data_IF_927471178952
#
_entry.id   IF_927471178952
#
_cell.length_a   1.000
_cell.length_b   1.000
_cell.length_c   1.000
_cell.angle_alpha   90.00
_cell.angle_beta   90.00
_cell.angle_gamma   90.00
#
_symmetry.space_group_name_H-M   'P 1'
#
loop_
_entity.id
_entity.type
_entity.pdbx_description
1 polymer ?
#
# COMPACT_ATOMS: atom_id res chain seq x y z
N UNK A 1 14.64 6.28 25.43
CA UNK A 1 15.02 4.62 25.29
C UNK A 1 14.29 3.88 24.11
N UNK A 2 13.09 4.52 24.16
CA UNK A 2 12.29 3.73 23.53
C UNK A 2 12.45 3.88 21.67
N UNK A 3 13.54 5.80 21.20
CA UNK A 3 13.47 5.65 20.23
C UNK A 3 14.62 4.36 19.84
N UNK A 4 15.79 4.33 21.29
CA UNK A 4 16.89 3.58 20.91
C UNK A 4 16.64 2.42 20.44
N UNK A 5 15.77 1.72 21.46
CA UNK A 5 15.03 0.27 21.37
C UNK A 5 14.40 0.05 19.53
N UNK A 6 13.91 1.39 19.39
CA UNK A 6 13.09 1.18 17.73
C UNK A 6 14.28 1.14 16.99
N UNK A 7 15.50 1.73 17.09
CA UNK A 7 16.17 1.98 16.25
C UNK A 7 17.13 0.45 16.15
N UNK A 8 17.31 -0.68 16.91
CA UNK A 8 17.84 -1.74 17.76
C UNK A 8 17.26 -2.89 16.86
N UNK A 9 15.47 -2.72 17.01
CA UNK A 9 14.61 -3.91 16.70
C UNK A 9 14.74 -3.43 15.08
N UNK A 10 14.79 -2.69 14.55
CA UNK A 10 14.59 -2.12 12.88
C UNK A 10 15.21 -3.41 11.90
N UNK A 11 16.77 -3.63 12.03
CA UNK A 11 17.74 -4.62 11.17
C UNK A 11 16.97 -5.77 11.37
N UNK A 12 16.75 -6.29 12.43
CA UNK A 12 16.05 -7.70 12.59
C UNK A 12 14.90 -7.83 11.95
N UNK A 13 13.96 -6.51 11.76
CA UNK A 13 12.29 -6.62 11.23
C UNK A 13 12.92 -6.80 9.63
N UNK A 14 13.54 -5.82 9.34
CA UNK A 14 14.10 -5.85 7.82
C UNK A 14 14.53 -6.92 7.51
N UNK A 15 15.47 -7.87 8.31
CA UNK A 15 16.05 -8.79 7.63
C UNK A 15 15.00 -10.12 7.83
N UNK A 16 13.74 -10.10 8.92
CA UNK A 16 12.95 -11.30 8.81
C UNK A 16 12.00 -11.00 7.66
N UNK A 17 11.99 -9.83 7.07
CA UNK A 17 11.08 -9.42 5.83
C UNK A 17 12.02 -9.83 4.69
N UNK A 18 12.99 -9.83 4.68
CA UNK A 18 13.67 -10.23 3.46
C UNK A 18 13.88 -11.51 3.41
N UNK A 19 14.07 -12.65 4.58
CA UNK A 19 13.99 -14.12 4.55
C UNK A 19 12.70 -14.60 4.64
N UNK A 20 11.49 -13.78 5.08
CA UNK A 20 9.87 -14.11 4.36
C UNK A 20 10.09 -13.95 2.66
N UNK A 21 10.11 -13.50 2.37
CA UNK A 21 10.57 -12.91 0.73
C UNK A 21 11.54 -14.24 -0.16
N UNK A 22 12.35 -14.36 0.23
CA UNK A 22 13.23 -15.55 -0.05
C UNK A 22 12.44 -17.01 -0.14
N UNK A 23 11.75 -17.09 1.22
CA UNK A 23 10.59 -18.08 1.43
C UNK A 23 9.44 -17.69 0.20
N UNK A 24 9.31 -17.12 -0.62
CA UNK A 24 7.84 -16.80 -1.58
C UNK A 24 8.05 -17.85 -2.73
N UNK A 25 7.06 -18.55 -2.80
CA UNK A 25 7.16 -19.96 -3.73
C UNK A 25 7.77 -19.90 -5.56
N UNK A 26 7.70 -18.41 -5.65
CA UNK A 26 8.42 -18.19 -6.76
C UNK A 26 9.55 -17.82 -6.70
N UNK A 27 10.24 -17.64 -5.53
CA UNK A 27 11.59 -17.39 -5.44
C UNK A 27 12.47 -18.41 -4.70
N UNK A 28 11.95 -19.62 -3.83
CA UNK A 28 12.25 -20.79 -2.83
C UNK A 28 12.50 -22.14 -3.79
N UNK A 29 13.87 -22.37 -3.35
CA UNK A 29 14.75 -23.68 -3.77
C UNK A 29 14.57 -24.40 -2.51
N UNK A 30 14.56 -25.54 -2.56
CA UNK A 30 14.44 -26.58 -1.54
C UNK A 30 15.53 -26.80 -1.03
N UNK A 31 17.24 -26.50 -1.73
CA UNK A 31 18.03 -26.53 -0.94
C UNK A 31 18.61 -24.88 -0.11
N UNK A 32 17.59 -24.18 -0.19
CA UNK A 32 17.73 -22.58 0.77
C UNK A 32 16.72 -23.20 2.17
N UNK A 33 15.98 -23.85 2.40
CA UNK A 33 15.28 -24.63 3.37
C UNK A 33 15.86 -24.89 4.57
N UNK A 34 17.14 -25.43 4.82
CA UNK A 34 17.58 -25.53 5.84
C UNK A 34 18.66 -23.60 6.36
N UNK A 35 19.13 -23.07 5.35
CA UNK A 35 19.33 -21.83 5.74
C UNK A 35 18.36 -20.98 5.96
N UNK A 36 17.20 -21.02 5.32
CA UNK A 36 16.18 -19.76 5.85
C UNK A 36 15.51 -20.62 7.43
N UNK A 37 15.52 -21.64 7.41
CA UNK A 37 14.46 -22.46 9.03
C UNK A 37 15.68 -21.18 9.71
N UNK A 38 17.19 -21.84 9.38
CA UNK A 38 18.20 -21.09 10.56
C UNK A 38 18.39 -20.22 10.99
N UNK A 39 17.80 -19.25 9.88
CA UNK A 39 17.64 -17.87 9.89
C UNK A 39 16.53 -17.20 10.70
N UNK A 40 15.44 -17.90 10.68
CA UNK A 40 14.40 -17.63 11.03
C UNK A 40 14.92 -17.85 12.76
N UNK A 41 15.11 -19.02 13.21
CA UNK A 41 15.35 -18.87 14.91
C UNK A 41 16.33 -18.30 15.18
N UNK A 42 17.57 -17.84 14.71
CA UNK A 42 18.68 -16.66 14.87
C UNK A 42 18.05 -15.67 14.99
N UNK A 43 16.72 -15.04 14.15
CA UNK A 43 16.25 -14.08 14.02
C UNK A 43 15.11 -13.58 15.72
N UNK A 44 14.61 -15.09 16.00
CA UNK A 44 13.45 -15.39 17.03
C UNK A 44 14.26 -15.34 18.11
N UNK A 45 15.52 -15.86 18.43
CA UNK A 45 16.39 -15.45 19.71
C UNK A 45 16.98 -14.33 19.78
N UNK A 46 17.21 -13.63 18.58
CA UNK A 46 17.60 -12.03 18.78
C UNK A 46 16.66 -11.28 19.36
N UNK A 47 15.53 -11.08 18.55
CA UNK A 47 14.53 -10.50 19.17
C UNK A 47 13.84 -10.99 20.54
N UNK A 48 14.48 -12.11 20.81
CA UNK A 48 14.00 -12.20 22.14
C UNK A 48 14.39 -11.40 23.45
N UNK A 49 15.93 -11.88 23.11
CA UNK A 49 17.15 -11.13 23.54
C UNK A 49 17.03 -9.59 23.92
N UNK A 50 16.17 -8.66 22.63
CA UNK A 50 16.04 -7.33 22.71
C UNK A 50 14.89 -6.97 23.34
N UNK A 51 13.71 -8.00 23.37
CA UNK A 51 12.57 -7.63 24.37
C UNK A 51 12.71 -7.73 25.39
N UNK A 52 13.69 -8.60 26.38
CA UNK A 52 14.37 -9.09 27.54
C UNK A 52 15.16 -8.26 28.34
N UNK A 53 16.08 -7.35 27.10
CA UNK A 53 17.26 -6.67 27.74
C UNK A 53 16.55 -5.71 28.50
N UNK A 54 17.10 -5.80 30.00
CA UNK A 54 16.16 -4.68 31.16
C UNK A 54 17.71 -3.83 30.85
N UNK A 55 17.22 -2.70 30.71
CA UNK A 55 18.46 -1.20 30.61
C UNK A 55 19.40 -1.09 32.05
N UNK A 56 20.39 -1.60 31.72
CA UNK A 56 21.61 -1.43 32.06
C UNK A 56 22.50 -0.67 31.59
N UNK A 57 21.89 0.55 31.01
CA UNK A 57 23.50 1.96 30.62
C UNK A 57 21.99 2.68 30.71
N UNK A 58 22.81 3.89 31.27
CA UNK A 58 22.91 5.57 31.41
C UNK A 58 23.25 6.04 29.99
N UNK A 59 22.62 6.43 29.19
CA UNK A 59 22.09 7.08 27.73
C UNK A 59 22.67 8.48 28.33
N UNK A 60 23.55 9.24 28.18
CA UNK A 60 23.94 10.77 28.08
C UNK A 60 22.91 11.23 27.39
N UNK A 61 22.03 12.23 27.88
CA UNK A 61 21.08 12.97 27.17
C UNK A 61 21.11 14.49 26.31
N UNK A 62 22.13 13.91 25.24
CA UNK A 62 22.57 15.07 23.96
C UNK A 62 22.62 14.91 22.97
N UNK A 63 21.78 14.18 22.49
CA UNK A 63 21.72 13.47 20.81
C UNK A 63 20.13 13.07 20.07
N UNK A 64 18.93 14.01 21.19
CA UNK A 64 18.20 14.06 20.77
C UNK A 64 17.44 14.84 19.82
N UNK A 65 17.57 15.00 18.91
CA UNK A 65 17.39 15.89 17.77
C UNK A 65 15.74 15.92 18.06
N UNK A 66 15.12 17.16 18.51
CA UNK A 66 13.59 17.38 18.15
C UNK A 66 13.03 16.88 16.96
N UNK A 67 12.24 16.42 17.77
CA UNK A 67 11.06 15.19 16.69
C UNK A 67 9.68 16.12 16.72
N UNK A 68 9.41 17.00 15.50
CA UNK A 68 7.89 17.46 15.82
C UNK A 68 6.85 16.64 15.65
N UNK A 69 5.62 16.76 16.90
CA UNK A 69 4.56 16.23 16.80
C UNK A 69 5.24 14.68 17.46
N UNK A 70 5.08 14.84 19.02
CA UNK A 70 4.90 13.57 19.89
C UNK A 70 3.67 13.92 20.14
N UNK A 71 2.88 12.80 19.92
CA UNK A 71 1.76 12.61 20.71
C UNK A 71 2.19 12.57 22.27
N UNK A 72 1.54 13.30 23.24
CA UNK A 72 1.85 13.44 24.45
C UNK A 72 1.28 11.73 25.02
N UNK A 73 2.16 10.61 24.67
CA UNK A 73 2.01 9.35 25.25
C UNK A 73 3.55 9.52 25.70
N UNK A 74 2.77 8.88 27.33
CA UNK A 74 4.33 8.87 28.27
C UNK A 74 5.16 7.90 27.67
N UNK A 75 6.63 8.14 27.60
CA UNK A 75 7.67 7.81 26.89
C UNK A 75 8.17 6.26 27.63
N UNK A 76 7.58 6.06 28.71
CA UNK A 76 7.73 4.63 29.35
C UNK A 76 6.76 3.79 28.73
N UNK A 77 5.41 4.07 28.63
CA UNK A 77 4.17 3.17 28.26
C UNK A 77 4.53 2.62 27.00
N UNK A 78 5.06 4.10 26.10
CA UNK A 78 5.55 3.35 24.37
C UNK A 78 6.84 2.97 24.49
N UNK A 79 7.67 2.66 25.44
CA UNK A 79 8.72 1.42 25.50
C UNK A 79 8.05 0.42 25.97
N UNK A 80 7.57 0.07 27.06
CA UNK A 80 7.00 -1.03 27.02
C UNK A 80 6.08 -1.85 26.09
N UNK A 81 5.31 -0.82 25.92
CA UNK A 81 4.41 -1.34 24.48
C UNK A 81 5.52 -1.87 23.20
N UNK A 82 6.26 -1.21 22.96
CA UNK A 82 6.89 -1.65 21.72
C UNK A 82 7.79 -2.66 22.63
N UNK A 83 8.30 -3.25 23.36
CA UNK A 83 9.09 -4.52 24.04
C UNK A 83 8.12 -5.49 24.16
N UNK A 84 6.64 -5.13 24.30
CA UNK A 84 5.72 -6.19 24.17
C UNK A 84 5.42 -6.74 22.41
N UNK A 85 5.67 -5.80 21.75
CA UNK A 85 5.49 -6.15 20.33
C UNK A 85 6.71 -7.20 19.96
N UNK A 86 7.74 -6.32 20.29
CA UNK A 86 9.23 -7.16 19.94
C UNK A 86 8.83 -9.04 20.44
N UNK A 87 8.32 -9.13 21.86
CA UNK A 87 8.28 -10.37 22.44
C UNK A 87 7.36 -10.87 21.75
N UNK A 88 6.16 -10.11 21.35
CA UNK A 88 5.08 -10.94 20.69
C UNK A 88 5.47 -11.93 19.27
N UNK A 89 6.53 -10.96 18.65
CA UNK A 89 6.82 -11.41 17.19
C UNK A 89 7.80 -12.61 17.43
N UNK A 90 8.69 -12.55 18.84
CA UNK A 90 9.48 -13.14 19.12
C UNK A 90 9.34 -14.83 18.89
N UNK A 91 7.87 -14.78 20.13
CA UNK A 91 7.53 -16.25 20.59
C UNK A 91 6.87 -16.71 19.41
N UNK A 92 6.43 -15.67 18.39
CA UNK A 92 5.68 -16.20 17.22
C UNK A 92 6.14 -17.25 16.39
N UNK A 93 7.63 -16.72 16.07
CA UNK A 93 8.84 -16.85 15.23
C UNK A 93 9.39 -18.43 15.84
N UNK A 94 9.38 -18.31 17.40
CA UNK A 94 10.04 -19.20 17.67
C UNK A 94 8.68 -20.71 18.00
N UNK A 95 7.67 -20.51 17.63
CA UNK A 95 6.48 -21.31 17.70
C UNK A 95 6.24 -21.91 16.34
N UNK A 96 6.49 -21.51 15.43
CA UNK A 96 6.29 -21.98 13.84
C UNK A 96 7.51 -22.45 13.68
N UNK A 97 8.68 -22.09 13.81
CA UNK A 97 10.22 -22.51 13.45
C UNK A 97 10.14 -23.93 13.91
N UNK A 98 9.82 -24.19 15.53
CA UNK A 98 9.69 -25.43 16.00
C UNK A 98 8.63 -26.54 15.70
N UNK A 99 7.54 -25.98 14.96
CA UNK A 99 6.52 -27.03 14.46
C UNK A 99 7.22 -27.52 12.77
N UNK A 100 8.11 -27.51 12.52
CA UNK A 100 8.68 -28.61 11.68
C UNK A 100 9.17 -27.87 10.45
N UNK A 101 9.58 -28.56 9.63
CA UNK A 101 11.09 -28.14 8.49
C UNK A 101 9.73 -27.02 7.45
N UNK A 102 10.82 -25.65 7.92
CA UNK A 102 10.24 -24.57 6.73
C UNK A 102 10.01 -24.84 5.10
N UNK A 103 9.03 -24.86 4.81
CA UNK A 103 9.08 -25.58 3.11
C UNK A 103 7.90 -24.51 2.33
N UNK A 104 7.80 -24.33 0.75
CA UNK A 104 7.28 -23.73 0.16
C UNK A 104 5.69 -24.02 -0.09
N UNK A 105 4.91 -25.16 0.97
CA UNK A 105 3.85 -25.49 1.21
C UNK A 105 3.38 -24.71 1.94
N UNK A 106 4.14 -24.60 3.25
CA UNK A 106 4.00 -23.99 4.58
C UNK A 106 4.04 -22.25 4.53
N UNK A 107 4.58 -21.82 3.86
CA UNK A 107 4.97 -19.87 3.79
C UNK A 107 3.76 -19.74 4.13
N UNK A 108 2.74 -19.95 2.74
CA UNK A 108 1.70 -19.01 2.78
C UNK A 108 1.03 -19.10 4.64
N UNK A 109 0.88 -19.97 5.13
CA UNK A 109 0.65 -20.29 6.58
C UNK A 109 1.73 -19.94 7.86
N UNK A 110 2.81 -19.76 7.44
CA UNK A 110 4.04 -18.97 8.44
C UNK A 110 3.85 -18.00 8.09
N UNK A 111 3.75 -16.99 6.54
CA UNK A 111 3.55 -15.68 6.50
C UNK A 111 1.91 -14.88 7.29
N UNK A 112 0.65 -16.13 6.75
CA UNK A 112 -0.50 -15.44 8.07
C UNK A 112 -0.12 -15.84 8.96
N UNK A 113 0.56 -16.38 9.73
CA UNK A 113 0.31 -16.43 11.30
C UNK A 113 1.47 -15.39 11.42
N UNK A 114 2.70 -15.04 10.97
CA UNK A 114 3.08 -13.52 11.39
C UNK A 114 3.02 -12.74 11.26
N UNK A 115 1.88 -12.12 10.48
CA UNK A 115 1.60 -11.20 9.73
C UNK A 115 0.70 -10.52 10.91
N UNK A 116 -0.20 -10.73 11.57
CA UNK A 116 -0.62 -9.92 12.68
C UNK A 116 0.69 -9.12 13.65
N UNK A 117 1.38 -9.92 14.58
CA UNK A 117 2.77 -9.26 15.15
C UNK A 117 3.70 -8.75 14.40
N UNK A 118 4.07 -9.20 13.24
CA UNK A 118 5.29 -8.27 12.19
C UNK A 118 4.11 -6.83 12.41
N UNK A 119 3.68 -6.87 11.53
CA UNK A 119 2.47 -5.47 11.02
C UNK A 119 2.09 -4.62 12.57
N UNK A 120 1.63 -5.46 13.62
CA UNK A 120 2.02 -4.49 15.04
C UNK A 120 3.13 -4.09 15.31
N UNK A 121 4.08 -4.16 15.17
CA UNK A 121 5.51 -4.05 15.59
C UNK A 121 5.62 -3.09 14.45
N UNK A 122 5.67 -3.37 13.60
CA UNK A 122 6.16 -2.64 11.99
C UNK A 122 5.25 -0.90 12.10
N UNK A 123 4.26 -1.21 12.82
CA UNK A 123 3.55 0.39 12.75
C UNK A 123 4.08 1.20 14.14
N UNK A 124 4.61 0.83 15.39
CA UNK A 124 5.41 1.16 16.18
C UNK A 124 6.10 1.69 15.97
N UNK A 125 7.53 0.87 15.08
CA UNK A 125 8.33 1.63 14.34
C UNK A 125 8.24 2.76 13.89
N UNK A 126 7.33 2.92 12.96
CA UNK A 126 6.92 3.74 12.51
C UNK A 126 6.23 5.29 12.98
N UNK A 127 5.65 4.82 14.08
CA UNK A 127 5.21 5.86 14.74
C UNK A 127 6.59 6.42 15.44
N UNK A 128 7.76 5.63 15.98
CA UNK A 128 9.03 6.00 16.22
C UNK A 128 9.88 6.64 15.21
N UNK A 129 9.34 6.73 13.79
CA UNK A 129 9.99 7.69 12.58
C UNK A 129 10.66 6.19 11.94
N UNK A 130 11.28 5.29 12.16
CA UNK A 130 11.73 4.11 12.06
C UNK A 130 11.12 3.14 10.56
N UNK A 131 11.52 3.52 9.47
CA UNK A 131 10.86 3.36 8.69
C UNK A 131 10.96 1.80 8.10
N UNK A 132 10.16 0.66 8.13
CA UNK A 132 10.32 -0.95 8.34
C UNK A 132 9.44 -1.21 6.96
N UNK A 133 9.77 -2.10 5.81
CA UNK A 133 8.55 -2.96 5.09
C UNK A 133 7.58 -2.92 5.53
N UNK A 134 6.48 -3.47 4.85
CA UNK A 134 4.97 -4.28 5.26
C UNK A 134 4.91 -5.55 5.04
N UNK A 135 4.23 -6.07 5.49
CA UNK A 135 4.51 -7.50 4.74
C UNK A 135 2.94 -7.86 4.53
N UNK A 136 1.97 -6.71 3.84
CA UNK A 136 0.51 -6.79 3.51
C UNK A 136 0.52 -8.09 2.45
N UNK A 137 -0.53 -8.74 2.80
CA UNK A 137 -1.01 -9.66 1.97
C UNK A 137 -1.69 -8.87 0.66
N UNK A 138 -1.86 -9.99 -0.68
CA UNK A 138 -2.30 -9.75 -1.73
C UNK A 138 -3.87 -9.43 -1.44
N UNK A 139 -4.98 -8.87 -1.43
CA UNK A 139 -6.00 -8.64 -1.51
C UNK A 139 -6.89 -8.23 -2.75
N UNK A 140 -7.33 -9.46 -3.09
CA UNK A 140 -7.83 -9.60 -4.81
C UNK A 140 -8.92 -8.95 -4.60
N UNK A 141 -9.85 -9.10 -3.49
CA UNK A 141 -11.55 -8.53 -3.28
C UNK A 141 -11.00 -7.00 -3.46
N UNK A 142 -10.33 -6.56 -2.86
CA UNK A 142 -9.58 -4.53 -3.02
C UNK A 142 -9.66 -4.48 -4.37
N UNK A 143 -8.30 -5.55 -4.96
CA UNK A 143 -8.45 -5.34 -6.85
C UNK A 143 -9.52 -5.29 -7.56
N UNK A 144 -9.92 -6.53 -7.43
CA UNK A 144 -11.34 -6.63 -8.25
C UNK A 144 -12.19 -5.53 -7.94
N UNK A 145 -12.26 -5.37 -7.03
CA UNK A 145 -13.29 -3.74 -6.21
C UNK A 145 -12.83 -2.63 -7.12
N UNK A 146 -11.81 -2.52 -6.88
CA UNK A 146 -10.93 -1.45 -7.43
C UNK A 146 -10.85 -1.19 -9.14
N UNK A 147 -10.82 -2.49 -9.71
CA UNK A 147 -11.34 -2.34 -11.12
C UNK A 147 -12.01 -2.40 -11.89
N UNK A 148 -13.09 -3.13 -10.61
CA UNK A 148 -14.36 -3.02 -11.14
C UNK A 148 -14.97 -1.86 -10.92
N UNK A 149 -14.81 -0.90 -10.29
CA UNK A 149 -15.07 0.40 -10.11
C UNK A 149 -14.71 1.53 -11.06
N UNK A 150 -13.32 1.18 -11.44
CA UNK A 150 -12.63 1.95 -12.63
C UNK A 150 -13.71 1.30 -14.07
N UNK A 151 -13.69 0.72 -14.28
CA UNK A 151 -14.58 -0.01 -15.44
C UNK A 151 -15.82 0.00 -15.98
N UNK A 152 -16.75 0.71 -14.29
CA UNK A 152 -18.32 1.57 -14.12
C UNK A 152 -17.62 2.89 -14.27
N UNK A 153 -16.77 3.30 -13.90
CA UNK A 153 -16.26 4.68 -14.25
C UNK A 153 -16.01 5.12 -15.80
N UNK A 154 -15.34 4.54 -16.27
CA UNK A 154 -14.94 4.25 -17.43
C UNK A 154 -15.94 4.28 -18.62
N UNK A 155 -17.09 3.05 -18.28
CA UNK A 155 -18.61 2.93 -19.23
C UNK A 155 -19.44 3.88 -19.11
N UNK A 156 -19.36 4.90 -18.27
CA UNK A 156 -20.07 6.14 -17.00
C UNK A 156 -19.76 7.17 -18.50
N UNK A 157 -18.21 7.09 -18.31
CA UNK A 157 -17.35 8.28 -19.41
C UNK A 157 -17.61 7.91 -20.64
N UNK A 158 -17.82 6.88 -20.94
CA UNK A 158 -17.76 6.42 -22.66
C UNK A 158 -19.25 6.41 -22.91
N UNK A 159 -20.61 6.23 -21.92
CA UNK A 159 -22.01 6.18 -23.03
C UNK A 159 -22.71 7.35 -22.30
N UNK A 160 -22.39 7.72 -20.80
CA UNK A 160 -22.91 8.92 -20.08
C UNK A 160 -22.33 9.77 -20.35
N UNK A 161 -21.58 10.46 -21.47
CA UNK A 161 -21.00 11.57 -21.25
C UNK A 161 -21.46 13.21 -20.97
N UNK A 162 -22.99 13.55 -21.03
CA UNK A 162 -23.57 14.53 -20.54
C UNK A 162 -23.82 14.25 -19.25
N UNK A 163 -23.87 13.01 -18.50
CA UNK A 163 -24.35 13.11 -17.24
C UNK A 163 -22.98 12.66 -16.51
N UNK A 164 -21.51 13.18 -16.39
CA UNK A 164 -20.48 12.48 -16.27
C UNK A 164 -20.37 13.65 -15.34
N UNK A 165 -20.68 14.63 -15.06
CA UNK A 165 -19.94 16.10 -14.03
C UNK A 165 -21.60 15.47 -12.85
N UNK A 166 -22.52 15.62 -13.27
CA UNK A 166 -23.47 14.94 -12.08
C UNK A 166 -23.40 13.92 -11.53
N UNK A 167 -22.92 12.53 -12.00
CA UNK A 167 -23.03 11.55 -11.79
C UNK A 167 -21.93 11.69 -10.71
N UNK A 168 -20.52 11.93 -10.63
CA UNK A 168 -19.30 11.80 -10.12
C UNK A 168 -19.41 13.30 -9.17
N UNK A 169 -20.38 14.08 -8.83
CA UNK A 169 -20.94 14.69 -8.14
C UNK A 169 -21.65 14.34 -6.94
N UNK A 170 -22.38 13.86 -7.47
CA UNK A 170 -23.88 12.32 -6.58
C UNK A 170 -22.56 11.58 -5.72
N UNK A 171 -21.62 10.95 -6.48
CA UNK A 171 -20.95 9.93 -5.84
C UNK A 171 -19.77 10.93 -4.65
N UNK A 172 -18.96 11.82 -5.17
CA UNK A 172 -18.52 12.56 -4.27
C UNK A 172 -19.23 12.87 -3.17
N UNK A 173 -20.47 13.73 -3.34
CA UNK A 173 -21.84 13.83 -1.99
C UNK A 173 -21.58 12.64 -1.34
N UNK A 174 -21.80 11.42 -1.79
CA UNK A 174 -22.17 10.57 -1.26
C UNK A 174 -21.20 9.87 0.09
N UNK A 175 -19.84 9.54 -0.80
CA UNK A 175 -18.39 9.33 -0.40
C UNK A 175 -18.42 10.54 1.21
N UNK A 176 -18.03 11.96 0.68
CA UNK A 176 -18.08 12.41 1.37
C UNK A 176 -18.81 13.02 2.73
N UNK A 177 -20.55 12.50 2.61
CA UNK A 177 -21.59 12.42 3.77
C UNK A 177 -20.99 11.24 4.37
N UNK A 178 -21.03 9.69 3.78
CA UNK A 178 -20.33 8.57 4.41
C UNK A 178 -19.24 9.00 5.60
N UNK A 179 -18.47 9.57 4.97
CA UNK A 179 -16.77 9.68 5.62
C UNK A 179 -17.20 10.79 6.28
N UNK A 180 -17.75 11.76 6.53
CA UNK A 180 -18.40 12.78 7.59
C UNK A 180 -18.95 12.10 8.66
N UNK A 181 -20.58 11.03 8.69
CA UNK A 181 -21.17 10.29 9.80
C UNK A 181 -20.65 9.17 10.13
N UNK A 182 -18.90 8.96 9.64
CA UNK A 182 -18.14 7.66 9.90
C UNK A 182 -17.46 8.38 11.27
N UNK A 183 -17.23 9.78 11.23
CA UNK A 183 -16.36 10.51 11.88
C UNK A 183 -17.29 10.89 13.21
N UNK A 184 -18.00 11.25 13.08
CA UNK A 184 -19.09 11.81 13.71
C UNK A 184 -19.69 10.97 14.98
N UNK A 185 -19.46 9.35 14.27
CA UNK A 185 -20.19 8.39 15.41
C UNK A 185 -19.64 7.60 14.93
N UNK A 186 -19.84 6.57 16.29
CA UNK A 186 -18.46 5.83 16.30
C UNK A 186 -20.01 4.22 15.82
N UNK A 187 -20.96 4.38 16.20
CA UNK A 187 -21.96 3.88 15.28
C UNK A 187 -22.13 3.28 14.09
N UNK A 188 -22.27 4.57 13.59
CA UNK A 188 -22.32 4.63 12.01
C UNK A 188 -20.68 4.25 11.66
N UNK A 189 -19.86 4.46 12.43
CA UNK A 189 -18.56 3.85 11.58
C UNK A 189 -18.23 2.23 11.90
N UNK A 190 -18.62 1.77 12.77
CA UNK A 190 -19.01 0.43 13.29
C UNK A 190 -19.71 -0.57 11.97
N UNK A 191 -20.66 0.29 11.77
CA UNK A 191 -21.68 -0.16 10.77
C UNK A 191 -20.83 0.08 9.38
N UNK A 192 -20.02 0.98 9.05
CA UNK A 192 -19.81 1.39 7.60
C UNK A 192 -18.59 0.25 7.28
N UNK A 193 -17.56 0.12 8.27
CA UNK A 193 -16.39 -0.86 8.48
C UNK A 193 -16.82 -1.83 8.40
N UNK A 194 -18.16 -3.00 9.29
CA UNK A 194 -18.89 -3.74 9.29
C UNK A 194 -19.08 -4.18 7.82
N UNK A 195 -20.33 -3.17 6.45
CA UNK A 195 -20.58 -3.44 5.57
C UNK A 195 -19.46 -3.36 4.42
N UNK A 196 -18.85 -2.60 4.71
CA UNK A 196 -17.41 -2.68 3.99
C UNK A 196 -16.35 -3.69 4.34
N UNK A 197 -16.10 -4.46 5.31
CA UNK A 197 -15.07 -5.23 5.61
C UNK A 197 -14.26 -6.37 4.68
N UNK A 198 -14.72 -6.65 3.54
CA UNK A 198 -13.74 -7.21 2.95
C UNK A 198 -13.17 -6.59 2.13
N UNK A 199 -13.28 -4.69 2.05
CA UNK A 199 -12.49 -3.89 1.51
C UNK A 199 -11.49 -2.62 2.45
N UNK A 200 -12.37 -2.63 2.84
CA UNK A 200 -11.74 -1.16 4.11
C UNK A 200 -10.48 -2.58 5.31
N UNK A 201 -9.61 -1.26 5.72
CA UNK A 201 -8.73 -2.14 6.49
C UNK A 201 -8.97 -1.35 7.71
N UNK A 202 -9.04 -1.72 9.15
CA UNK A 202 -9.27 -1.56 10.82
C UNK A 202 -8.47 -0.17 10.53
N UNK A 203 -7.39 0.01 10.27
CA UNK A 203 -6.68 0.85 10.29
C UNK A 203 -6.98 2.61 9.40
N UNK A 204 -7.81 2.23 8.45
CA UNK A 204 -8.64 3.06 7.53
C UNK A 204 -9.78 3.69 8.55
N UNK A 205 -9.75 3.45 9.26
CA UNK A 205 -11.02 3.88 10.76
C UNK A 205 -10.88 5.37 11.21
N UNK A 206 -9.82 6.27 10.83
CA UNK A 206 -9.34 7.23 11.02
C UNK A 206 -8.51 8.09 10.32
N UNK A 207 -8.30 7.24 9.27
CA UNK A 207 -7.90 8.37 7.50
C UNK A 207 -8.65 8.25 7.21
N UNK A 208 -8.74 9.41 5.86
CA UNK A 208 -9.66 9.53 4.92
C UNK A 208 -9.94 8.49 4.18
N UNK A 209 -11.27 7.42 3.56
CA UNK A 209 -11.39 6.60 2.42
C UNK A 209 -10.66 6.64 1.75
N UNK A 210 -10.17 6.04 1.00
CA UNK A 210 -9.61 6.24 -0.52
C UNK A 210 -10.71 6.05 -1.47
N UNK A 211 -11.83 5.29 -1.51
CA UNK A 211 -13.19 6.12 -1.97
C UNK A 211 -13.34 7.10 -2.14
N UNK A 212 -13.31 8.35 -1.15
CA UNK A 212 -13.86 9.29 -1.31
C UNK A 212 -12.97 10.81 -1.88
N UNK A 213 -11.36 10.04 -1.61
CA UNK A 213 -9.97 10.47 -2.81
C UNK A 213 -10.33 10.32 -4.30
N UNK A 214 -10.99 8.90 -4.63
CA UNK A 214 -11.25 8.59 -5.72
C UNK A 214 -12.70 9.21 -6.38
N UNK A 215 -13.58 9.48 -5.37
CA UNK A 215 -14.94 10.34 -5.88
C UNK A 215 -14.44 11.89 -6.43
N UNK A 216 -13.36 11.96 -5.62
CA UNK A 216 -12.89 13.73 -5.48
C UNK A 216 -12.25 13.21 -6.82
N UNK A 217 -11.56 12.74 -7.59
CA UNK A 217 -10.49 12.73 -8.45
C UNK A 217 -12.14 12.92 -9.93
N UNK A 218 -13.00 11.58 -9.56
CA UNK A 218 -13.68 11.69 -10.73
C UNK A 218 -14.47 13.07 -11.10
N UNK A 219 -15.07 13.75 -10.31
CA UNK A 219 -15.22 15.28 -10.21
C UNK A 219 -14.11 16.07 -10.73
N UNK A 220 -12.89 16.36 -10.55
CA UNK A 220 -12.02 16.72 -10.72
C UNK A 220 -12.27 16.75 -12.58
N UNK A 221 -11.87 15.38 -12.75
CA UNK A 221 -11.58 14.85 -14.06
C UNK A 221 -12.89 15.20 -15.03
N UNK A 222 -14.39 14.78 -14.46
CA UNK A 222 -15.48 15.36 -15.10
C UNK A 222 -15.68 16.51 -15.28
N UNK A 223 -15.20 17.80 -14.79
CA UNK A 223 -15.20 19.20 -14.75
C UNK A 223 -14.21 20.01 -15.68
N UNK A 224 -12.98 19.99 -15.56
CA UNK A 224 -11.77 19.95 -15.87
C UNK A 224 -10.93 19.42 -17.18
N UNK A 225 -11.22 18.50 -17.86
CA UNK A 225 -10.55 17.68 -18.94
C UNK A 225 -11.74 17.23 -19.70
N UNK A 226 -11.37 17.22 -21.00
CA UNK A 226 -12.50 16.49 -21.95
C UNK A 226 -12.72 14.86 -21.83
N UNK A 227 -13.84 14.49 -21.79
CA UNK A 227 -14.27 13.01 -21.68
C UNK A 227 -13.18 11.98 -21.99
N UNK A 228 -12.72 12.57 -23.27
CA UNK A 228 -11.50 11.76 -23.65
C UNK A 228 -9.92 11.13 -23.02
N UNK A 229 -9.46 12.67 -22.49
CA UNK A 229 -8.96 12.72 -21.19
C UNK A 229 -8.98 11.67 -19.97
N UNK A 230 -10.51 12.58 -19.72
CA UNK A 230 -11.11 11.73 -17.94
C UNK A 230 -11.39 9.93 -18.32
N UNK A 231 -11.12 9.66 -19.53
CA UNK A 231 -11.58 7.89 -20.03
C UNK A 231 -10.19 7.42 -19.47
N UNK A 232 -9.05 8.30 -20.79
CA UNK A 232 -7.60 7.69 -20.50
C UNK A 232 -7.30 7.39 -18.92
N UNK A 233 -7.32 8.60 -18.35
CA UNK A 233 -7.01 8.85 -17.16
C UNK A 233 -7.90 7.37 -15.85
N UNK A 234 -8.86 7.56 -16.32
CA UNK A 234 -9.60 6.61 -15.09
C UNK A 234 -9.06 4.72 -16.00
N UNK A 235 -8.92 4.69 -16.83
CA UNK A 235 -8.59 3.60 -17.45
C UNK A 235 -6.82 3.08 -16.88
N UNK A 236 -5.95 4.08 -17.04
CA UNK A 236 -4.84 3.89 -16.46
C UNK A 236 -4.68 3.56 -14.77
N UNK A 237 -5.84 4.69 -13.79
CA UNK A 237 -5.80 4.22 -12.36
C UNK A 237 -6.71 2.77 -12.66
N UNK A 238 -7.79 2.19 -13.26
CA UNK A 238 -8.15 1.01 -12.85
C UNK A 238 -7.28 -0.52 -13.39
N UNK A 239 -6.31 -0.20 -14.23
CA UNK A 239 -5.43 -1.64 -14.65
C UNK A 239 -4.05 -1.80 -14.31
N UNK A 240 -3.25 -0.33 -14.35
CA UNK A 240 -1.80 -0.26 -14.47
C UNK A 240 -1.74 -0.09 -12.73
N UNK A 241 -2.47 0.18 -11.72
CA UNK A 241 -2.37 0.44 -10.50
C UNK A 241 -2.22 -0.99 -9.63
N UNK A 242 -3.60 -1.87 -9.99
CA UNK A 242 -3.75 -3.43 -9.61
C UNK A 242 -2.05 -3.77 -9.83
N UNK A 243 -2.05 -4.16 -11.41
CA UNK A 243 -1.07 -4.75 -11.91
C UNK A 243 0.10 -4.42 -11.20
N UNK A 244 0.58 -2.86 -11.71
CA UNK A 244 2.06 -2.34 -10.44
C UNK A 244 2.15 -3.18 -9.20
N UNK A 245 0.77 -3.25 -8.00
CA UNK A 245 0.47 -3.99 -7.13
C UNK A 245 0.95 -5.21 -6.82
N UNK A 246 0.46 -6.13 -8.02
CA UNK A 246 0.59 -7.33 -7.96
C UNK A 246 2.22 -7.64 -8.09
N UNK A 247 2.53 -7.37 -9.46
CA UNK A 247 3.91 -7.54 -9.64
C UNK A 247 5.07 -7.04 -9.02
N UNK A 248 4.83 -5.85 -8.45
CA UNK A 248 5.63 -5.45 -7.75
C UNK A 248 5.98 -6.39 -5.91
N UNK A 249 4.71 -6.86 -5.53
CA UNK A 249 4.53 -7.80 -4.73
C UNK A 249 5.30 -8.93 -5.22
N UNK A 250 5.08 -9.86 -5.87
CA UNK A 250 5.64 -10.90 -6.57
C UNK A 250 6.84 -11.16 -7.27
N UNK A 251 7.13 -10.20 -8.15
CA UNK A 251 8.38 -10.17 -8.63
C UNK A 251 9.53 -8.72 -8.09
N UNK A 252 9.14 -7.66 -7.47
CA UNK A 252 9.88 -6.74 -6.87
C UNK A 252 11.04 -6.93 -6.39
N UNK A 253 12.20 -6.72 -7.42
CA UNK A 253 13.35 -6.88 -6.53
C UNK A 253 13.70 -5.39 -6.28
N UNK A 254 14.25 -4.47 -7.06
CA UNK A 254 14.99 -3.35 -6.85
C UNK A 254 14.15 -2.27 -5.69
N UNK A 255 14.24 -2.07 -4.98
CA UNK A 255 13.25 -0.98 -4.25
C UNK A 255 13.31 0.42 -4.30
N UNK A 256 12.65 1.22 -5.00
CA UNK A 256 12.55 2.47 -4.45
C UNK A 256 12.08 3.31 -3.84
N UNK A 257 11.09 4.83 -4.22
CA UNK A 257 10.88 4.99 -3.09
C UNK A 257 9.40 4.68 -2.62
N UNK A 258 9.32 4.50 -0.84
CA UNK A 258 8.31 4.49 -0.19
C UNK A 258 7.87 3.19 -0.44
N UNK A 259 9.22 2.10 -0.19
CA UNK A 259 8.37 0.50 -0.73
C UNK A 259 7.93 -0.35 -2.04
N UNK A 260 7.49 0.95 -2.71
CA UNK A 260 7.34 0.87 -4.35
C UNK A 260 8.66 0.25 -5.26
N UNK A 261 8.81 -0.84 -5.95
CA UNK A 261 9.48 -1.32 -6.44
C UNK A 261 9.80 -0.91 -7.89
N UNK A 262 10.79 -1.19 -8.98
CA UNK A 262 11.23 -0.67 -9.96
C UNK A 262 10.12 -1.72 -11.05
N UNK A 263 10.34 -2.79 -10.79
CA UNK A 263 9.54 -3.72 -11.93
C UNK A 263 8.06 -3.54 -11.44
N UNK A 264 7.68 -2.66 -10.35
CA UNK A 264 5.64 -2.64 -10.15
C UNK A 264 5.90 -1.11 -10.98
N UNK A 265 6.58 -0.43 -10.66
CA UNK A 265 6.36 1.21 -11.24
C UNK A 265 6.79 0.78 -13.09
N UNK A 266 7.95 -0.14 -13.58
CA UNK A 266 7.57 -0.36 -14.70
C UNK A 266 6.37 -0.85 -15.58
N UNK A 267 5.81 -2.19 -14.55
CA UNK A 267 4.75 -2.71 -14.75
C UNK A 267 3.82 -1.47 -15.13
N UNK A 268 3.48 -0.52 -14.22
CA UNK A 268 2.08 0.55 -14.16
C UNK A 268 2.43 1.42 -15.74
N UNK A 269 3.88 2.05 -15.96
CA UNK A 269 3.78 2.53 -17.18
C UNK A 269 3.25 1.36 -18.29
N UNK A 270 4.02 0.35 -18.66
CA UNK A 270 3.83 -0.51 -19.84
C UNK A 270 2.25 -0.89 -19.59
N UNK A 271 2.03 -1.06 -18.44
CA UNK A 271 0.07 -1.36 -18.70
C UNK A 271 -1.01 -0.49 -19.11
N UNK A 272 -0.41 0.79 -18.46
CA UNK A 272 -0.76 1.87 -18.29
C UNK A 272 -1.46 2.43 -19.62
N UNK A 273 0.58 2.54 -20.47
CA UNK A 273 0.30 2.73 -21.89
C UNK A 273 -0.55 1.89 -23.33
N UNK A 274 0.01 0.50 -22.22
CA UNK A 274 -1.22 -0.58 -23.38
C UNK A 274 -3.05 0.17 -23.30
N UNK A 275 -3.29 -0.37 -21.83
CA UNK A 275 -5.05 -0.28 -21.77
C UNK A 275 -5.45 0.97 -22.10
N UNK A 276 -4.30 2.37 -22.14
CA UNK A 276 -4.45 3.48 -22.67
C UNK A 276 -4.84 3.74 -24.33
N UNK A 277 -3.76 2.88 -24.59
CA UNK A 277 -3.68 3.41 -25.90
C UNK A 277 -4.85 1.89 -26.74
N UNK A 278 -5.33 1.35 -26.37
CA UNK A 278 -6.21 0.41 -26.38
C UNK A 278 -7.28 1.06 -26.79
N UNK A 279 -7.96 1.84 -25.28
CA UNK A 279 -8.85 2.42 -25.15
C UNK A 279 -9.35 3.25 -26.45
N UNK A 280 -8.28 3.92 -26.92
CA UNK A 280 -7.96 5.10 -27.77
C UNK A 280 -8.59 4.76 -29.23
N UNK A 281 -7.72 3.81 -29.31
CA UNK A 281 -8.10 2.93 -30.77
C UNK A 281 -9.67 2.12 -31.01
N UNK A 282 -10.21 2.03 -29.89
CA UNK A 282 -11.55 1.08 -29.80
C UNK A 282 -12.52 2.16 -29.81
N UNK A 283 -12.34 3.00 -28.97
CA UNK A 283 -13.55 3.48 -28.43
C UNK A 283 -13.30 5.30 -29.63
N UNK A 284 -12.07 5.55 -30.10
CA UNK A 284 -12.11 6.93 -31.01
C UNK A 284 -11.02 6.86 -31.92
N UNK A 285 -11.01 5.79 -32.69
CA UNK A 285 -10.89 5.12 -33.94
C UNK A 285 -9.81 5.82 -34.80
N UNK A 286 -8.21 5.91 -34.24
CA UNK A 286 -7.85 6.74 -35.33
C UNK A 286 -6.26 6.03 -35.00
N UNK A 287 -5.70 5.84 -36.14
CA UNK A 287 -4.19 4.82 -36.25
C UNK A 287 -3.37 6.12 -36.35
N UNK A 288 -3.21 7.31 -36.13
CA UNK A 288 -2.57 8.62 -35.78
C UNK A 288 -1.48 8.50 -34.88
N UNK A 289 -0.58 9.17 -34.83
CA UNK A 289 0.80 8.84 -33.44
C UNK A 289 0.07 9.51 -32.58
N UNK A 290 -1.35 10.26 -32.44
CA UNK A 290 -1.42 11.10 -31.08
C UNK A 290 -1.88 10.15 -30.22
N UNK A 291 -3.03 8.92 -30.62
CA UNK A 291 -3.21 7.99 -29.33
C UNK A 291 -2.03 7.53 -28.63
N UNK A 292 -0.67 7.09 -29.15
CA UNK A 292 0.00 6.46 -28.75
C UNK A 292 0.90 7.94 -27.95
N UNK A 293 1.04 9.06 -27.93
CA UNK A 293 1.93 9.57 -26.89
C UNK A 293 0.50 10.03 -26.27
N UNK A 294 -0.45 10.13 -26.05
CA UNK A 294 -1.63 10.62 -25.17
C UNK A 294 -0.96 9.35 -24.19
N UNK A 295 -1.22 8.11 -24.73
CA UNK A 295 -1.31 7.04 -23.36
C UNK A 295 0.36 7.03 -22.99
N UNK A 296 1.63 6.98 -23.80
CA UNK A 296 2.71 7.36 -23.04
C UNK A 296 2.61 8.72 -21.55
N UNK A 297 2.07 9.11 -22.11
CA UNK A 297 1.88 10.87 -21.62
C UNK A 297 1.68 10.27 -20.24
N UNK A 298 0.13 9.98 -20.30
CA UNK A 298 -0.83 9.42 -19.30
C UNK A 298 0.09 8.44 -18.03
N UNK A 299 0.87 7.52 -18.84
CA UNK A 299 1.20 6.18 -18.25
C UNK A 299 2.51 6.58 -17.41
N UNK A 300 3.09 7.66 -18.20
CA UNK A 300 4.60 8.17 -17.51
C UNK A 300 4.20 9.32 -16.47
N UNK A 301 3.14 10.40 -16.41
CA UNK A 301 2.83 11.05 -15.39
C UNK A 301 2.11 10.06 -14.48
N UNK A 302 1.52 9.16 -14.40
CA UNK A 302 0.51 8.32 -13.62
C UNK A 302 1.50 7.57 -12.71
N UNK A 303 2.66 6.90 -13.27
CA UNK A 303 3.53 6.29 -12.62
C UNK A 303 4.21 6.77 -11.96
N UNK A 304 4.74 8.34 -12.65
CA UNK A 304 5.38 9.36 -11.63
C UNK A 304 4.84 9.36 -9.90
N UNK A 305 3.14 9.66 -10.50
CA UNK A 305 2.22 10.27 -9.47
C UNK A 305 2.31 9.27 -8.17
N UNK A 306 2.23 7.91 -8.56
CA UNK A 306 2.43 6.39 -8.31
C UNK A 306 3.39 6.44 -7.27
N UNK A 307 4.59 6.68 -7.33
CA UNK A 307 6.01 6.50 -7.16
C UNK A 307 6.22 7.59 -5.71
N UNK A 308 5.65 8.82 -6.19
CA UNK A 308 6.14 9.44 -5.40
C UNK A 308 4.98 10.29 -4.27
N UNK A 309 3.06 9.58 -4.56
CA UNK A 309 2.17 10.32 -3.65
C UNK A 309 2.70 9.55 -1.98
N UNK A 310 2.75 10.55 -1.27
CA UNK A 310 2.97 10.58 0.00
C UNK A 310 2.57 10.91 1.03
N UNK A 311 1.66 12.01 0.86
CA UNK A 311 0.64 12.69 2.28
C UNK A 311 -0.85 12.57 0.94
N UNK A 312 -0.83 12.56 -0.09
CA UNK A 312 -2.37 12.70 -0.55
C UNK A 312 -2.53 11.16 -1.52
N UNK A 313 -3.74 10.63 -1.24
CA UNK A 313 -3.94 8.97 -1.40
C UNK A 313 -3.75 8.65 -3.11
N UNK A 314 -3.40 7.64 -3.46
CA UNK A 314 -2.91 7.57 -5.01
C UNK A 314 -4.42 7.94 -6.02
N UNK A 315 -5.26 7.20 -5.18
CA UNK A 315 -6.64 7.55 -6.02
C UNK A 315 -6.97 8.63 -6.16
N UNK A 316 -6.43 10.09 -5.86
CA UNK A 316 -6.48 10.97 -6.39
C UNK A 316 -5.21 11.82 -7.44
N UNK A 317 -4.12 11.72 -7.07
CA UNK A 317 -2.58 12.06 -7.71
C UNK A 317 -2.53 11.18 -8.86
N UNK A 318 -2.67 9.76 -8.84
CA UNK A 318 -2.61 9.36 -10.27
C UNK A 318 -3.66 9.73 -11.43
N UNK A 319 -4.69 9.62 -11.42
CA UNK A 319 -5.65 10.14 -12.01
C UNK A 319 -5.67 11.33 -12.41
N UNK A 320 -5.36 12.47 -12.05
CA UNK A 320 -5.15 13.65 -12.45
C UNK A 320 -3.52 13.66 -13.05
N UNK A 321 -2.74 13.30 -12.50
CA UNK A 321 -1.52 13.12 -13.27
C UNK A 321 -1.29 12.18 -14.36
N UNK A 322 -1.92 11.42 -14.66
CA UNK A 322 -2.57 10.17 -15.67
C UNK A 322 -3.47 11.27 -16.82
N UNK A 323 -4.15 12.17 -16.32
CA UNK A 323 -5.15 13.15 -17.61
C UNK A 323 -4.33 14.54 -17.36
N UNK A 324 -3.43 14.71 -17.21
CA UNK A 324 -2.49 16.07 -16.94
C UNK A 324 -1.42 15.74 -18.68
N UNK A 325 -1.03 14.15 -18.01
CA UNK A 325 -0.05 13.69 -19.13
C UNK A 325 -0.50 13.27 -20.68
N UNK A 326 -1.53 12.57 -20.58
CA UNK A 326 -2.77 12.78 -21.60
C UNK A 326 -2.75 13.91 -22.11
N UNK A 327 -3.43 15.07 -21.61
CA UNK A 327 -3.46 16.76 -21.88
C UNK A 327 -2.50 17.41 -22.69
N UNK A 328 -0.84 17.48 -22.04
CA UNK A 328 0.04 17.70 -22.59
C UNK A 328 0.40 17.22 -24.32
N UNK A 329 -0.03 15.94 -24.85
CA UNK A 329 0.10 15.24 -25.59
C UNK A 329 -0.95 15.27 -27.36
N UNK A 330 -1.65 16.20 -26.35
CA UNK A 330 -3.02 16.38 -27.32
C UNK A 330 -2.23 17.47 -28.63
#
# INVERSE_FOLDING_TARGET
MSATLAANAAPHVIELYETLRELDPVRFRREMAARLSAKLVSLGDELERLGEAVVNESAHPQDAAEIPFALDVDAEQAEVELRARISELAITLKELTQRGEVSRERWGELRASLHPAYEALARMLRLHAVHVPSLRPTNWNRSLFHTGSGLAALAIVLWLTDWVPYLASAFFLSAFVMETMRRVSPRANRLLMGLFSRVAHPHEAHRINSATWYAMALVLLAFLVEPRVSAVAVTVLAFADPAAGLVGRRLGRIRLVHGRSLEGSLTFVVVGALVAWALLMVSYGSVTPHPVRMALGAAVCGGLAELFSRRLDDNLTVPLAAAFGAWLMI
#
